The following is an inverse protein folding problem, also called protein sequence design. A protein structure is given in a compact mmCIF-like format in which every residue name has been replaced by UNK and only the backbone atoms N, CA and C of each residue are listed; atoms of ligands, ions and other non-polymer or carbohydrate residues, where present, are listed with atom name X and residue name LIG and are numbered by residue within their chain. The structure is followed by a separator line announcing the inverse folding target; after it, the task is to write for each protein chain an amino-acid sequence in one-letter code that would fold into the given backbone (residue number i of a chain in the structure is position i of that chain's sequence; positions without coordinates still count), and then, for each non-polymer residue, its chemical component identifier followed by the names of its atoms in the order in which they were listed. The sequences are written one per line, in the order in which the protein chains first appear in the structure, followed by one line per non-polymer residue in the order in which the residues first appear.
data_IF_724179739221
#
_entry.id   IF_724179739221
#
_cell.length_a   1.000
_cell.length_b   1.000
_cell.length_c   1.000
_cell.angle_alpha   90.00
_cell.angle_beta   90.00
_cell.angle_gamma   90.00
#
_symmetry.space_group_name_H-M   'P 1'
#
loop_
_entity.id
_entity.type
_entity.pdbx_description
1 polymer ?
#
# COMPACT_ATOMS: atom_id res chain seq x y z
N UNK A 1 -17.65 35.68 -57.59
CA UNK A 1 -17.17 35.75 -56.65
C UNK A 1 -17.93 35.15 -54.92
N UNK A 2 -18.29 33.89 -55.01
CA UNK A 2 -19.43 33.83 -54.05
C UNK A 2 -18.89 32.14 -53.23
N UNK A 3 -18.34 31.46 -54.48
CA UNK A 3 -17.85 30.25 -53.88
C UNK A 3 -16.56 29.92 -53.24
N UNK A 4 -15.56 31.12 -52.56
CA UNK A 4 -14.23 30.77 -52.46
C UNK A 4 -14.61 31.33 -50.78
N UNK A 5 -15.90 31.91 -50.15
CA UNK A 5 -16.21 31.87 -48.67
C UNK A 5 -16.87 30.76 -48.07
N UNK A 6 -17.04 29.88 -49.16
CA UNK A 6 -17.73 28.11 -48.31
C UNK A 6 -16.67 27.22 -48.03
N UNK A 7 -15.69 27.73 -48.75
CA UNK A 7 -14.57 26.62 -48.78
C UNK A 7 -13.23 26.90 -47.37
N UNK A 8 -13.70 28.32 -46.76
CA UNK A 8 -13.01 28.68 -45.74
C UNK A 8 -13.67 28.48 -44.31
N UNK A 9 -15.02 28.49 -45.13
CA UNK A 9 -16.13 27.80 -43.26
C UNK A 9 -15.71 26.57 -43.18
N UNK A 10 -15.63 25.35 -44.37
CA UNK A 10 -15.94 24.37 -44.02
C UNK A 10 -14.55 23.85 -43.37
N UNK A 11 -13.34 24.41 -43.43
CA UNK A 11 -11.42 24.23 -42.91
C UNK A 11 -11.66 24.57 -41.01
N UNK A 12 -12.67 24.95 -40.53
CA UNK A 12 -12.89 25.89 -39.43
C UNK A 12 -13.84 24.93 -38.37
N UNK A 13 -14.35 23.73 -39.02
CA UNK A 13 -14.79 23.07 -37.84
C UNK A 13 -14.60 21.95 -37.82
N UNK A 14 -13.39 21.37 -38.14
CA UNK A 14 -12.53 20.22 -38.48
C UNK A 14 -12.13 19.79 -37.27
N UNK A 15 -11.75 21.21 -36.07
CA UNK A 15 -10.57 21.01 -34.86
C UNK A 15 -11.18 21.15 -33.70
N UNK A 16 -12.23 20.73 -33.49
CA UNK A 16 -12.77 20.61 -32.17
C UNK A 16 -13.09 19.23 -31.21
N UNK A 17 -13.18 17.97 -32.25
CA UNK A 17 -12.92 17.00 -31.63
C UNK A 17 -11.48 15.66 -31.21
N UNK A 18 -10.76 16.34 -30.89
CA UNK A 18 -9.53 15.44 -30.25
C UNK A 18 -8.97 15.75 -29.09
N UNK A 19 -10.23 15.53 -28.39
CA UNK A 19 -10.33 14.92 -27.02
C UNK A 19 -10.66 13.63 -26.64
N UNK A 20 -9.86 12.57 -27.36
CA UNK A 20 -10.16 11.34 -26.77
C UNK A 20 -9.31 11.31 -25.86
N UNK A 21 -10.29 11.28 -24.62
CA UNK A 21 -9.06 11.11 -23.52
C UNK A 21 -8.44 9.13 -22.90
N UNK A 22 -7.34 9.80 -22.84
CA UNK A 22 -6.35 8.71 -23.02
C UNK A 22 -7.18 7.64 -21.81
N UNK A 23 -7.98 6.71 -22.70
CA UNK A 23 -7.79 5.44 -21.41
C UNK A 23 -6.54 4.80 -21.49
N UNK A 24 -5.98 5.16 -20.46
CA UNK A 24 -4.69 4.06 -19.87
C UNK A 24 -4.65 3.22 -20.46
N UNK A 25 -4.48 2.11 -21.58
CA UNK A 25 -4.24 0.77 -21.74
C UNK A 25 -2.87 0.73 -20.70
N UNK A 26 -2.92 0.13 -19.61
CA UNK A 26 -2.42 -0.79 -18.69
C UNK A 26 -2.58 -2.09 -18.95
N UNK A 27 -1.85 -2.28 -20.48
CA UNK A 27 -1.06 -3.59 -20.22
C UNK A 27 -1.50 -4.93 -20.10
N UNK A 28 -1.99 -5.58 -21.24
CA UNK A 28 -1.90 -6.95 -21.07
C UNK A 28 -3.00 -7.53 -19.88
N UNK A 29 -3.02 -8.62 -20.49
CA UNK A 29 -3.93 -9.88 -19.58
C UNK A 29 -2.71 -9.97 -17.98
N UNK A 30 -3.12 -9.08 -17.64
CA UNK A 30 -2.94 -9.23 -15.99
C UNK A 30 -2.90 -10.47 -15.13
N UNK A 31 -2.31 -11.60 -15.08
CA UNK A 31 -2.23 -13.00 -14.71
C UNK A 31 -3.27 -12.78 -13.25
N UNK A 32 -4.21 -12.59 -13.30
CA UNK A 32 -4.78 -12.41 -12.13
C UNK A 32 -5.22 -13.88 -11.76
N UNK A 33 -5.10 -14.85 -12.68
CA UNK A 33 -5.44 -16.26 -12.47
C UNK A 33 -4.23 -16.63 -11.22
N UNK A 34 -2.92 -16.46 -11.16
CA UNK A 34 -1.96 -17.06 -10.53
C UNK A 34 -1.83 -16.40 -9.36
N UNK A 35 -2.88 -14.95 -9.01
CA UNK A 35 -2.50 -13.90 -7.90
C UNK A 35 -3.94 -14.91 -7.19
N UNK A 36 -4.92 -14.92 -8.01
CA UNK A 36 -5.92 -15.78 -7.28
C UNK A 36 -5.62 -16.73 -6.10
N UNK A 37 -4.86 -17.84 -7.05
CA UNK A 37 -4.27 -18.87 -6.41
C UNK A 37 -3.51 -18.76 -5.15
N UNK A 38 -2.83 -17.70 -5.03
CA UNK A 38 -1.46 -17.40 -3.65
C UNK A 38 -2.58 -16.88 -2.69
N UNK A 39 -3.25 -15.90 -3.21
CA UNK A 39 -4.70 -15.20 -2.28
C UNK A 39 -5.43 -16.16 -1.60
N UNK A 40 -5.98 -17.00 -2.24
CA UNK A 40 -7.11 -17.59 -2.14
C UNK A 40 -6.74 -18.99 -1.18
N UNK A 41 -5.16 -19.34 -1.25
CA UNK A 41 -4.80 -20.18 -0.50
C UNK A 41 -4.56 -19.44 1.00
N UNK A 42 -4.61 -18.33 1.34
CA UNK A 42 -4.59 -17.66 2.76
C UNK A 42 -2.75 -17.83 3.06
N UNK A 43 -1.92 -18.18 1.93
CA UNK A 43 -0.28 -18.53 2.69
C UNK A 43 0.17 -17.60 1.68
N UNK A 44 1.00 -16.74 2.53
CA UNK A 44 1.76 -15.84 1.63
C UNK A 44 2.36 -14.83 2.64
N UNK A 45 3.41 -14.17 1.82
CA UNK A 45 4.04 -13.28 2.50
C UNK A 45 4.06 -11.87 1.73
N UNK A 46 3.48 -10.46 2.68
CA UNK A 46 3.99 -9.08 2.03
C UNK A 46 5.31 -8.74 2.29
N UNK A 47 6.34 -8.55 1.18
CA UNK A 47 7.64 -8.03 1.26
C UNK A 47 7.54 -6.70 0.94
N UNK A 48 7.59 -5.68 2.36
CA UNK A 48 7.73 -4.48 1.90
C UNK A 48 8.92 -3.54 1.39
N UNK A 49 9.06 -2.57 0.77
CA UNK A 49 10.54 -1.85 0.27
C UNK A 49 9.89 -0.39 0.82
N UNK A 50 9.24 0.22 0.81
CA UNK A 50 8.89 1.37 1.44
C UNK A 50 7.85 1.65 2.66
N UNK A 51 8.34 2.43 3.49
CA UNK A 51 7.13 2.73 4.84
C UNK A 51 7.12 4.45 4.18
N UNK A 52 5.67 4.60 4.57
CA UNK A 52 5.26 5.89 4.16
C UNK A 52 4.70 6.66 5.43
N UNK A 53 5.01 7.20 6.49
CA UNK A 53 4.41 7.46 7.78
C UNK A 53 3.45 8.99 7.18
N UNK A 54 3.08 9.31 7.80
CA UNK A 54 1.83 9.85 8.30
C UNK A 54 2.69 11.62 8.56
N UNK A 55 3.05 12.13 7.94
CA UNK A 55 3.76 13.37 8.23
C UNK A 55 3.54 14.42 8.90
N UNK A 56 4.10 14.85 10.37
CA UNK A 56 3.87 16.01 11.09
C UNK A 56 4.74 17.03 10.97
N UNK A 57 4.27 17.73 12.08
CA UNK A 57 4.87 19.42 12.21
C UNK A 57 6.34 18.77 12.80
N UNK A 58 6.84 18.08 13.71
CA UNK A 58 7.54 17.65 14.68
C UNK A 58 8.64 16.72 13.77
N UNK A 59 8.01 16.05 12.57
CA UNK A 59 9.04 15.16 11.27
C UNK A 59 9.31 16.20 10.59
N UNK A 60 9.26 17.07 10.18
CA UNK A 60 10.19 18.41 9.61
C UNK A 60 11.03 18.63 10.14
N UNK A 61 11.56 18.78 11.23
CA UNK A 61 12.85 18.91 11.62
C UNK A 61 13.86 17.71 11.69
N UNK A 62 13.48 16.71 11.00
CA UNK A 62 14.44 15.27 10.95
C UNK A 62 14.47 15.04 9.76
N UNK A 63 14.39 15.85 8.72
CA UNK A 63 14.85 15.76 7.53
C UNK A 63 16.40 15.32 7.30
N UNK A 64 17.01 15.98 7.88
CA UNK A 64 18.33 15.90 7.76
C UNK A 64 19.24 14.83 8.06
N UNK A 65 18.22 14.02 9.38
CA UNK A 65 18.52 12.56 9.82
C UNK A 65 18.49 11.38 9.13
N UNK A 66 18.04 11.95 8.37
CA UNK A 66 17.82 10.72 7.24
C UNK A 66 18.72 10.51 6.35
N UNK A 67 18.73 9.21 6.47
CA UNK A 67 20.13 8.78 5.50
C UNK A 67 19.85 8.99 3.85
N UNK A 68 20.34 8.69 2.52
CA UNK A 68 20.38 8.72 1.63
C UNK A 68 18.67 8.06 1.34
N UNK A 69 18.38 8.26 0.00
CA UNK A 69 17.14 7.89 -0.82
C UNK A 69 15.87 7.92 0.47
N UNK A 70 15.94 8.68 1.55
CA UNK A 70 14.68 8.30 2.42
C UNK A 70 14.68 10.16 2.68
N UNK A 71 13.31 10.08 2.83
CA UNK A 71 12.24 11.37 3.44
C UNK A 71 11.45 11.14 4.29
N UNK A 72 11.06 11.86 5.32
CA UNK A 72 9.80 11.98 6.05
C UNK A 72 8.67 11.28 5.75
N UNK A 73 8.63 11.80 4.46
CA UNK A 73 7.18 10.60 3.70
C UNK A 73 7.26 9.40 2.84
N UNK A 74 8.41 9.08 2.72
CA UNK A 74 8.97 8.05 2.02
C UNK A 74 10.92 7.51 2.75
N UNK A 75 10.54 6.11 3.31
CA UNK A 75 11.45 5.65 3.79
C UNK A 75 12.14 4.16 3.53
N UNK A 76 13.15 4.04 2.53
CA UNK A 76 13.26 2.96 2.12
C UNK A 76 13.37 1.72 2.88
N UNK A 77 12.71 0.89 2.75
CA UNK A 77 13.16 -0.96 3.89
C UNK A 77 13.37 -1.74 2.71
N UNK A 78 14.19 -1.64 1.26
CA UNK A 78 14.84 -2.57 0.83
C UNK A 78 15.88 -2.94 1.65
N UNK A 79 16.51 -4.22 1.71
CA UNK A 79 17.45 -4.68 2.62
C UNK A 79 17.23 -4.87 4.11
N UNK A 80 15.99 -4.10 4.44
CA UNK A 80 15.84 -4.59 6.19
C UNK A 80 14.77 -5.40 6.00
N UNK A 81 14.30 -6.24 7.01
CA UNK A 81 13.15 -7.10 7.22
C UNK A 81 11.81 -5.75 7.45
N UNK A 82 10.66 -5.91 6.79
CA UNK A 82 9.75 -5.21 6.51
C UNK A 82 8.80 -6.17 6.37
N UNK A 83 7.85 -7.33 6.37
CA UNK A 83 6.78 -8.19 6.30
C UNK A 83 5.44 -8.13 7.24
N UNK A 84 4.43 -9.14 6.40
CA UNK A 84 3.50 -9.35 6.50
C UNK A 84 2.81 -10.29 6.40
N UNK A 85 3.01 -11.65 6.85
CA UNK A 85 2.60 -13.15 6.41
C UNK A 85 1.28 -13.92 7.37
N UNK A 86 0.74 -13.82 6.05
CA UNK A 86 -0.74 -14.34 6.16
C UNK A 86 -0.55 -16.39 6.23
N UNK A 87 -1.36 -16.56 7.05
CA UNK A 87 -1.54 -17.80 7.24
C UNK A 87 -2.66 -18.71 7.57
N UNK A 88 -3.73 -19.00 6.96
CA UNK A 88 -4.97 -18.94 7.22
C UNK A 88 -5.55 -17.58 7.58
N UNK A 89 -6.12 -17.66 9.32
CA UNK A 89 -6.47 -16.55 10.19
C UNK A 89 -5.28 -16.28 10.66
N UNK A 90 -4.10 -17.20 11.07
CA UNK A 90 -2.98 -16.15 11.76
C UNK A 90 -1.63 -15.65 10.81
N UNK A 91 -1.66 -14.43 11.70
CA UNK A 91 -1.21 -13.38 10.76
C UNK A 91 -0.05 -13.01 12.18
N UNK A 92 1.64 -12.82 11.04
CA UNK A 92 2.33 -12.28 11.77
C UNK A 92 3.04 -10.95 11.12
N UNK A 93 3.51 -10.21 11.85
CA UNK A 93 3.66 -8.67 11.28
C UNK A 93 5.33 -8.59 11.94
N UNK A 94 6.30 -8.04 11.08
CA UNK A 94 7.61 -7.16 11.59
C UNK A 94 7.66 -5.63 10.89
N UNK A 95 7.05 -4.54 11.26
CA UNK A 95 6.97 -3.55 10.15
C UNK A 95 7.40 -2.35 11.21
N UNK A 96 9.09 -1.64 10.25
CA UNK A 96 9.42 -0.91 11.20
C UNK A 96 8.68 0.44 10.97
N UNK A 97 8.45 1.46 11.81
CA UNK A 97 7.60 2.52 12.25
C UNK A 97 8.61 3.49 12.54
N UNK A 98 8.32 4.33 11.71
CA UNK A 98 9.09 6.07 11.23
C UNK A 98 7.75 7.08 11.29
N UNK A 99 7.11 6.97 12.19
CA UNK A 99 6.00 8.20 12.87
C UNK A 99 6.50 8.35 14.39
N UNK A 100 5.16 9.32 14.95
CA UNK A 100 5.14 10.04 16.04
C UNK A 100 4.15 8.91 16.96
N UNK A 101 4.71 8.63 18.11
CA UNK A 101 4.21 7.97 19.08
C UNK A 101 3.26 8.86 19.95
N UNK A 102 1.85 8.76 19.99
CA UNK A 102 1.47 10.30 20.95
C UNK A 102 0.91 9.74 22.28
N UNK A 103 0.76 8.34 22.40
CA UNK A 103 0.50 7.52 23.57
C UNK A 103 0.78 6.11 23.64
N UNK A 104 1.32 5.92 25.38
CA UNK A 104 2.07 4.69 25.30
C UNK A 104 3.90 4.63 24.81
N UNK A 105 4.28 3.72 25.60
CA UNK A 105 5.83 3.95 25.61
C UNK A 105 6.66 4.04 26.93
N UNK A 106 6.91 2.85 27.00
CA UNK A 106 8.48 2.66 28.07
C UNK A 106 10.06 2.77 27.69
N UNK A 107 10.87 2.93 28.49
CA UNK A 107 11.85 3.24 27.97
C UNK A 107 12.46 2.04 27.29
N UNK A 108 11.85 0.99 26.83
CA UNK A 108 12.39 -0.16 26.26
C UNK A 108 12.30 -0.22 24.91
N UNK A 109 13.30 -0.45 23.77
CA UNK A 109 13.38 -0.59 22.66
C UNK A 109 12.33 -1.61 21.73
N UNK A 110 11.13 -2.24 22.70
CA UNK A 110 10.45 -3.38 22.44
C UNK A 110 9.27 -2.14 21.11
N UNK A 111 10.12 -1.17 21.20
CA UNK A 111 8.52 0.00 20.47
C UNK A 111 9.20 0.42 19.02
N UNK A 112 10.10 -0.25 18.58
CA UNK A 112 10.41 0.30 17.02
C UNK A 112 9.67 0.20 15.78
N UNK A 113 9.19 -0.84 16.21
CA UNK A 113 8.59 -1.73 15.27
C UNK A 113 7.14 -2.11 15.05
N UNK A 114 5.94 -2.11 14.55
CA UNK A 114 4.88 -2.23 14.83
C UNK A 114 4.98 -4.18 14.82
N UNK A 115 4.66 -4.76 15.51
CA UNK A 115 4.72 -6.23 16.14
C UNK A 115 3.73 -7.11 16.11
N UNK A 116 3.27 -8.32 15.43
CA UNK A 116 2.31 -8.88 16.29
C UNK A 116 2.63 -10.41 15.52
N UNK A 117 2.18 -11.17 16.52
CA UNK A 117 1.78 -12.30 16.08
C UNK A 117 0.84 -13.36 16.53
N UNK A 118 -0.05 -13.73 15.93
CA UNK A 118 -0.95 -14.18 16.74
C UNK A 118 -2.58 -14.19 15.56
N UNK A 119 -3.49 -15.03 15.96
CA UNK A 119 -4.90 -14.39 14.94
C UNK A 119 -5.94 -13.98 14.84
N UNK A 120 -6.08 -13.40 13.81
CA UNK A 120 -6.73 -12.28 13.23
C UNK A 120 -7.74 -11.77 13.93
N UNK A 121 -8.74 -10.96 14.51
CA UNK A 121 -10.11 -10.62 14.76
C UNK A 121 -10.49 -10.05 13.67
N UNK A 122 -11.55 -10.25 13.45
CA UNK A 122 -12.89 -9.71 12.37
C UNK A 122 -12.03 -9.65 11.09
N UNK A 123 -11.09 -11.04 10.80
CA UNK A 123 -10.41 -10.98 9.20
C UNK A 123 -11.74 -11.00 7.98
N UNK A 124 -11.68 -9.88 7.01
CA UNK A 124 -12.21 -10.16 5.83
C UNK A 124 -11.79 -10.17 4.67
N UNK A 125 -12.00 -10.49 3.77
CA UNK A 125 -11.14 -11.04 2.91
C UNK A 125 -12.38 -10.79 1.42
N UNK A 126 -12.03 -9.48 0.73
CA UNK A 126 -12.88 -9.08 -0.59
C UNK A 126 -11.91 -9.51 -1.51
N UNK A 127 -12.72 -9.39 -3.08
CA UNK A 127 -12.29 -9.24 -3.99
C UNK A 127 -13.00 -8.03 -5.17
N UNK A 128 -12.46 -6.85 -4.85
CA UNK A 128 -12.85 -5.41 -5.33
C UNK A 128 -12.71 -5.47 -7.03
N UNK A 129 -14.01 -6.25 -7.83
CA UNK A 129 -13.72 -6.80 -9.28
C UNK A 129 -13.22 -5.23 -10.11
N UNK A 130 -14.30 -4.11 -9.84
CA UNK A 130 -14.14 -2.66 -9.99
C UNK A 130 -13.06 -1.99 -9.99
N UNK A 131 -11.75 -2.32 -9.07
CA UNK A 131 -10.67 -2.01 -9.52
C UNK A 131 -9.42 -2.97 -9.09
N UNK A 132 -9.60 -4.46 -9.98
CA UNK A 132 -9.23 -5.48 -10.11
C UNK A 132 -7.95 -5.41 -8.63
N UNK A 133 -8.23 -5.78 -7.35
CA UNK A 133 -7.53 -5.81 -6.57
C UNK A 133 -8.57 -6.90 -5.14
N UNK A 134 -7.50 -7.74 -4.42
CA UNK A 134 -8.09 -7.94 -3.21
C UNK A 134 -7.60 -7.08 -1.84
N UNK A 135 -8.95 -6.57 -1.08
CA UNK A 135 -8.82 -6.11 -0.01
C UNK A 135 -8.67 -6.98 1.14
N UNK A 136 -7.54 -7.02 2.05
CA UNK A 136 -8.20 -7.70 3.60
C UNK A 136 -7.91 -6.94 4.11
N UNK A 137 -9.29 -7.03 5.71
CA UNK A 137 -8.79 -6.03 6.78
C UNK A 137 -8.96 -7.18 7.49
N UNK A 138 -8.13 -6.71 8.84
CA UNK A 138 -8.43 -7.43 10.28
C UNK A 138 -8.04 -6.30 11.34
N UNK A 139 -7.83 -6.85 12.79
CA UNK A 139 -7.57 -6.27 13.69
C UNK A 139 -6.51 -7.35 14.81
N UNK A 140 -5.47 -6.89 14.86
CA UNK A 140 -4.31 -7.50 15.89
C UNK A 140 -3.96 -6.67 16.73
N UNK A 141 -3.44 -6.94 17.46
CA UNK A 141 -2.90 -6.14 19.39
C UNK A 141 -1.47 -6.61 19.23
N UNK A 142 -0.97 -5.96 20.27
CA UNK A 142 0.53 -6.58 20.46
C UNK A 142 0.05 -5.04 21.76
N UNK A 143 0.05 -6.21 22.85
CA UNK A 143 0.71 -5.02 24.73
C UNK A 143 -0.98 -4.53 24.99
N UNK A 144 -1.13 -3.39 25.26
CA UNK A 144 -2.16 -1.97 25.39
C UNK A 144 -2.73 -1.70 24.12
N UNK A 145 -1.43 -1.31 22.92
CA UNK A 145 -1.45 -1.48 21.58
C UNK A 145 -2.35 -2.14 20.34
N UNK A 146 -3.65 -1.72 19.71
CA UNK A 146 -4.38 -2.18 18.92
C UNK A 146 -4.38 -1.56 17.87
N UNK A 147 -4.64 -2.19 16.29
CA UNK A 147 -4.08 -1.95 15.41
C UNK A 147 -5.27 -2.45 14.35
N UNK A 148 -5.74 -1.69 13.66
CA UNK A 148 -6.35 -1.96 12.14
C UNK A 148 -5.54 -1.74 10.38
N UNK A 149 -5.57 -2.98 10.40
CA UNK A 149 -4.48 -3.34 9.32
C UNK A 149 -5.37 -3.93 7.92
N UNK A 150 -4.96 -2.73 6.86
CA UNK A 150 -6.02 -2.64 5.61
C UNK A 150 -4.79 -3.18 4.57
N UNK A 151 -4.76 -4.29 3.94
CA UNK A 151 -3.84 -4.87 3.01
C UNK A 151 -4.82 -4.85 1.23
N UNK A 152 -4.27 -3.99 0.80
CA UNK A 152 -4.80 -4.27 -0.77
C UNK A 152 -3.76 -4.90 -1.16
N UNK A 153 -3.89 -5.88 -2.43
CA UNK A 153 -2.90 -6.50 -3.13
C UNK A 153 -3.87 -6.14 -4.60
N UNK A 154 -2.95 -5.64 -5.29
CA UNK A 154 -3.15 -5.37 -6.80
C UNK A 154 -2.84 -6.23 -7.79
N UNK A 155 -3.16 -6.74 -8.84
CA UNK A 155 -3.10 -7.41 -9.60
C UNK A 155 -1.90 -7.41 -10.84
N UNK A 156 -0.87 -6.56 -10.75
CA UNK A 156 0.60 -6.85 -10.58
C UNK A 156 1.17 -6.93 -9.75
N UNK A 157 0.74 -7.67 -8.64
CA UNK A 157 1.41 -7.89 -7.19
C UNK A 157 1.86 -7.05 -6.29
N UNK A 158 2.02 -5.79 -7.23
CA UNK A 158 1.91 -4.72 -5.47
C UNK A 158 1.15 -4.96 -4.63
N UNK A 159 1.56 -4.71 -3.36
CA UNK A 159 0.97 -4.53 -2.15
C UNK A 159 0.67 -2.78 -1.88
N UNK A 160 -0.44 -2.54 -0.72
CA UNK A 160 -0.58 -1.20 -0.43
C UNK A 160 -1.01 -2.00 0.95
N UNK A 161 -0.06 -1.87 2.13
CA UNK A 161 -0.49 -1.85 3.58
C UNK A 161 -0.33 -1.15 4.33
N UNK A 162 -1.87 -0.59 4.90
CA UNK A 162 -2.18 0.51 6.06
C UNK A 162 -2.60 -0.17 7.08
N UNK A 163 -1.76 0.35 7.88
CA UNK A 163 -1.70 0.41 9.69
C UNK A 163 -2.66 1.62 10.32
N UNK A 164 -3.73 1.38 11.15
CA UNK A 164 -3.97 2.38 12.01
C UNK A 164 -3.99 1.91 13.77
N UNK A 165 -2.91 2.92 14.01
CA UNK A 165 -2.92 2.21 15.64
C UNK A 165 -3.71 3.49 16.80
N UNK A 166 -3.97 2.54 17.95
CA UNK A 166 -4.17 3.29 19.11
C UNK A 166 -3.69 4.49 19.78
N UNK A 167 -2.17 4.21 19.42
CA UNK A 167 -1.21 4.53 19.98
C UNK A 167 -0.13 5.47 19.04
N UNK A 168 0.12 5.44 17.65
CA UNK A 168 0.70 5.65 16.92
C UNK A 168 -0.25 6.25 15.45
N UNK A 169 1.01 7.77 15.12
CA UNK A 169 -0.24 7.93 13.99
C UNK A 169 0.01 7.05 12.66
N UNK A 170 -1.04 6.74 11.54
CA UNK A 170 -1.04 6.17 9.93
C UNK A 170 0.30 5.88 9.63
N UNK A 171 0.75 4.69 9.21
CA UNK A 171 1.33 4.48 8.61
C UNK A 171 1.04 3.24 7.47
N UNK A 172 1.62 3.90 5.93
CA UNK A 172 1.45 2.74 5.09
C UNK A 172 2.75 2.32 4.80
N UNK A 173 2.75 0.90 3.87
CA UNK A 173 3.81 0.42 3.67
C UNK A 173 3.34 -0.15 1.98
N UNK A 174 4.30 0.20 0.94
CA UNK A 174 4.33 -0.32 -0.44
C UNK A 174 5.08 -1.35 -0.57
N UNK A 175 5.15 -2.68 -1.31
CA UNK A 175 5.63 -3.99 -1.38
C UNK A 175 4.88 -5.48 -2.47
N UNK A 176 5.53 -6.16 -2.47
CA UNK A 176 5.63 -7.29 -3.48
C UNK A 176 4.66 -8.17 -2.34
N UNK A 177 3.90 -8.90 -3.24
CA UNK A 177 3.20 -10.28 -2.44
C UNK A 177 3.90 -11.83 -3.04
N UNK A 178 4.52 -12.23 -2.45
CA UNK A 178 5.29 -13.21 -2.73
C UNK A 178 4.69 -14.78 -1.65
N UNK A 179 5.22 -16.16 -2.12
CA UNK A 179 4.68 -17.29 -1.44
C UNK A 179 5.08 -17.29 0.37
N UNK A 180 5.03 -17.67 1.35
CA UNK A 180 5.32 -17.55 2.65
C UNK A 180 6.84 -18.79 2.43
N UNK A 181 7.64 -17.95 3.02
CA UNK A 181 9.15 -18.86 3.63
C UNK A 181 9.20 -20.21 3.92
N UNK A 182 9.74 -21.20 3.52
CA UNK A 182 10.13 -22.37 3.94
C UNK A 182 10.81 -21.70 5.35
N UNK A 183 10.24 -22.20 6.78
CA UNK A 183 10.52 -22.41 7.80
C UNK A 183 12.03 -23.44 7.78
#
# INVERSE_FOLDING_TARGET
MKSLHYFTGLLLFAVICSCSGSKNTVSGPKNMGALDSLVQQKEFRIVNNWGNPMVTNAMMNLSDLLGPQNNIQRINLMGNPSYLDIKGDSVKAYLPYFGERQMGGGYNMDGEAIQFDQEAADMKMEYIKAKERYRIRFKANKNSESFNVILEIYANRKTNLMINSTQRNPIRYEGIIAPLPEE
#
